data_IF_494153472955
#
_entry.id   IF_494153472955
#
_cell.length_a   1.000
_cell.length_b   1.000
_cell.length_c   1.000
_cell.angle_alpha   90.00
_cell.angle_beta   90.00
_cell.angle_gamma   90.00
#
_symmetry.space_group_name_H-M   'P 1'
#
loop_
_entity.id
_entity.type
_entity.pdbx_description
1 polymer ?
#
# COMPACT_ATOMS: atom_id res chain seq x y z
N UNK A 1 0.66 -10.04 -11.94
CA UNK A 1 1.29 -9.09 -11.58
C UNK A 1 1.04 -8.40 -9.87
N UNK A 2 1.73 -7.60 -9.34
CA UNK A 2 2.02 -7.45 -7.99
C UNK A 2 0.45 -7.28 -8.06
N UNK A 3 -0.38 -7.59 -6.91
CA UNK A 3 -1.92 -7.59 -6.46
C UNK A 3 -1.90 -6.49 -5.16
N UNK A 4 -2.78 -5.55 -4.99
CA UNK A 4 -2.89 -4.31 -4.18
C UNK A 4 -4.45 -4.68 -3.66
N UNK A 5 -5.05 -5.39 -2.20
CA UNK A 5 -6.37 -5.23 -2.16
C UNK A 5 -6.28 -3.96 -1.24
N UNK A 6 -7.39 -3.29 -1.62
CA UNK A 6 -7.89 -2.07 -0.57
C UNK A 6 -9.10 -1.73 -0.27
N UNK A 7 -9.60 -1.67 0.96
CA UNK A 7 -10.62 -1.48 0.99
C UNK A 7 -11.25 -0.56 0.59
N UNK A 8 -12.71 -0.26 0.23
CA UNK A 8 -13.98 0.87 -0.35
C UNK A 8 -13.94 2.03 0.53
N UNK A 9 -14.01 1.43 1.93
CA UNK A 9 -14.02 2.39 3.13
C UNK A 9 -12.64 3.48 3.04
N UNK A 10 -11.63 3.07 2.40
CA UNK A 10 -10.30 3.74 2.13
C UNK A 10 -9.91 4.58 1.29
N UNK A 11 -10.45 3.70 0.45
CA UNK A 11 -10.38 4.52 -1.08
C UNK A 11 -11.91 5.77 -0.79
N UNK A 12 -12.82 5.81 -0.39
CA UNK A 12 -13.37 6.57 0.11
C UNK A 12 -13.29 8.05 0.64
N UNK A 13 -12.83 7.84 2.10
CA UNK A 13 -11.84 8.52 2.87
C UNK A 13 -10.73 9.16 1.85
N UNK A 14 -10.09 8.35 1.56
CA UNK A 14 -8.88 9.08 0.75
C UNK A 14 -9.25 10.02 -0.55
N UNK A 15 -9.93 9.26 -1.38
CA UNK A 15 -10.28 10.34 -2.62
C UNK A 15 -11.22 10.91 -2.69
N UNK A 16 -12.08 11.08 -1.58
CA UNK A 16 -13.34 12.11 -0.66
C UNK A 16 -13.99 12.17 -2.22
N UNK A 17 -14.69 10.77 -2.63
CA UNK A 17 -15.66 10.98 -3.60
C UNK A 17 -15.88 9.21 -3.11
N UNK A 18 -17.12 9.45 -3.44
CA UNK A 18 -17.70 7.30 -3.32
C UNK A 18 -17.54 7.39 -5.48
N UNK A 19 -16.83 6.40 -5.41
CA UNK A 19 -16.64 5.61 -6.78
C UNK A 19 -17.35 4.48 -7.26
N UNK A 20 -18.55 4.44 -8.15
CA UNK A 20 -19.01 3.46 -9.03
C UNK A 20 -17.88 2.24 -8.97
N UNK A 21 -18.20 1.01 -9.09
CA UNK A 21 -17.38 -0.22 -9.49
C UNK A 21 -16.59 0.11 -11.02
N UNK A 22 -17.81 0.75 -11.55
CA UNK A 22 -17.32 0.97 -13.22
C UNK A 22 -16.53 2.29 -13.13
N UNK A 23 -17.01 3.85 -12.86
CA UNK A 23 -16.30 4.65 -12.42
C UNK A 23 -14.43 4.68 -12.00
N UNK A 24 -14.40 3.30 -11.13
CA UNK A 24 -13.30 3.18 -10.36
C UNK A 24 -12.37 2.59 -11.69
N UNK A 25 -12.65 1.54 -12.67
CA UNK A 25 -12.37 0.66 -13.16
C UNK A 25 -11.40 1.50 -14.20
N UNK A 26 -12.40 2.49 -14.63
CA UNK A 26 -11.80 3.68 -15.70
C UNK A 26 -11.21 4.08 -15.75
N UNK A 27 -11.14 4.48 -13.91
CA UNK A 27 -10.15 5.50 -13.52
C UNK A 27 -8.91 4.88 -13.39
N UNK A 28 -8.64 3.19 -13.05
CA UNK A 28 -7.56 2.51 -13.16
C UNK A 28 -7.41 2.25 -14.70
N UNK A 29 -7.99 2.07 -15.77
CA UNK A 29 -7.46 2.07 -16.63
C UNK A 29 -6.82 2.84 -17.19
N UNK A 30 -7.42 4.33 -17.00
CA UNK A 30 -6.83 5.59 -17.95
C UNK A 30 -5.08 5.70 -16.84
N UNK A 31 -4.90 5.32 -15.85
CA UNK A 31 -3.79 5.14 -15.16
C UNK A 31 -3.08 4.06 -15.56
N UNK A 32 -3.35 3.10 -16.21
CA UNK A 32 -2.77 2.24 -16.64
C UNK A 32 -2.73 0.74 -14.90
N UNK A 33 -3.59 0.76 -14.75
CA UNK A 33 -3.89 -0.42 -13.61
C UNK A 33 -5.15 -1.17 -14.47
N UNK A 34 -4.79 -2.00 -13.92
CA UNK A 34 -6.22 -3.24 -14.23
C UNK A 34 -6.81 -3.81 -12.55
N UNK A 35 -8.02 -3.30 -12.82
CA UNK A 35 -9.30 -3.84 -11.53
C UNK A 35 -9.57 -5.54 -11.84
N UNK A 36 -8.67 -6.52 -11.12
CA UNK A 36 -9.11 -7.53 -11.33
C UNK A 36 -10.08 -8.40 -10.36
N UNK A 37 -10.51 -8.02 -9.52
CA UNK A 37 -11.39 -8.66 -8.75
C UNK A 37 -12.27 -7.47 -7.86
N UNK A 38 -13.66 -7.08 -7.68
CA UNK A 38 -13.97 -6.73 -6.61
C UNK A 38 -14.73 -7.69 -5.41
N UNK A 39 -14.48 -8.02 -4.35
CA UNK A 39 -14.49 -8.67 -3.29
C UNK A 39 -14.82 -9.00 -1.74
N UNK A 40 -15.56 -9.31 -0.98
CA UNK A 40 -15.79 -8.76 0.22
C UNK A 40 -14.61 -10.10 1.28
N UNK A 41 -14.77 -9.93 2.91
CA UNK A 41 -13.85 -10.45 3.28
C UNK A 41 -14.84 -11.99 3.95
N UNK A 42 -15.96 -11.71 3.98
CA UNK A 42 -17.39 -12.51 3.84
C UNK A 42 -16.90 -13.92 2.61
N UNK A 43 -16.74 -12.55 1.44
CA UNK A 43 -16.64 -13.63 -0.02
C UNK A 43 -15.66 -14.96 0.08
N UNK A 44 -15.12 -14.37 0.27
CA UNK A 44 -13.28 -14.94 0.58
C UNK A 44 -12.82 -15.91 1.41
N UNK A 45 -13.60 -15.73 2.54
CA UNK A 45 -13.94 -17.00 3.92
C UNK A 45 -14.82 -18.22 3.33
N UNK A 46 -16.12 -17.56 2.83
CA UNK A 46 -16.64 -18.52 2.53
C UNK A 46 -16.42 -19.72 1.05
N UNK A 47 -15.73 -18.83 0.39
CA UNK A 47 -14.83 -19.84 -1.07
C UNK A 47 -14.05 -20.53 -0.44
N UNK A 48 -13.00 -20.42 0.79
CA UNK A 48 -11.88 -20.96 1.40
C UNK A 48 -12.25 -22.20 2.65
N UNK A 49 -12.83 -21.31 3.41
CA UNK A 49 -13.32 -22.28 4.79
C UNK A 49 -14.81 -22.64 4.90
N UNK A 50 -15.60 -22.38 3.99
CA UNK A 50 -17.48 -22.44 4.09
C UNK A 50 -18.01 -21.32 4.97
N UNK A 51 -19.14 -21.73 4.95
CA UNK A 51 -19.84 -20.34 5.67
C UNK A 51 -19.42 -20.77 7.25
N UNK A 52 -19.69 -21.69 7.94
CA UNK A 52 -19.58 -21.92 9.16
C UNK A 52 -18.73 -20.91 9.53
N UNK A 53 -17.12 -20.34 9.32
CA UNK A 53 -16.40 -19.67 9.69
C UNK A 53 -17.07 -17.92 9.21
N UNK A 54 -17.67 -17.77 8.25
CA UNK A 54 -18.02 -16.48 7.40
C UNK A 54 -18.62 -15.49 8.48
N UNK A 55 -19.46 -15.65 9.39
CA UNK A 55 -20.53 -15.38 10.30
C UNK A 55 -19.89 -14.08 10.79
N UNK A 56 -18.90 -13.88 11.25
CA UNK A 56 -18.02 -12.90 12.19
C UNK A 56 -16.98 -11.76 11.26
N UNK A 57 -16.79 -12.26 9.81
CA UNK A 57 -16.17 -11.44 9.05
C UNK A 57 -17.13 -10.16 8.24
N UNK A 58 -15.88 -9.42 7.67
CA UNK A 58 -16.94 -7.80 7.41
C UNK A 58 -17.32 -8.37 5.76
N UNK A 59 -18.46 -7.62 5.54
CA UNK A 59 -19.06 -7.49 4.37
C UNK A 59 -18.72 -6.14 3.72
N UNK A 60 -17.44 -5.91 4.35
CA UNK A 60 -17.10 -4.56 3.36
C UNK A 60 -16.03 -5.51 1.81
N UNK A 61 -16.72 -4.46 1.04
CA UNK A 61 -15.77 -4.17 -0.69
C UNK A 61 -14.58 -4.24 -0.46
N UNK A 62 -13.71 -5.27 -1.12
CA UNK A 62 -12.35 -5.15 -1.02
C UNK A 62 -12.03 -5.22 -2.53
N UNK A 63 -11.32 -3.86 -3.35
CA UNK A 63 -10.78 -3.68 -4.48
C UNK A 63 -9.44 -4.51 -4.55
N UNK A 64 -9.43 -5.51 -5.13
CA UNK A 64 -8.34 -6.14 -5.86
C UNK A 64 -7.45 -5.33 -7.04
N UNK A 65 -6.39 -4.67 -7.20
CA UNK A 65 -5.92 -3.93 -8.28
C UNK A 65 -3.99 -4.60 -8.80
N UNK A 66 -4.54 -4.78 -9.73
CA UNK A 66 -3.08 -5.71 -10.46
C UNK A 66 -2.48 -4.26 -10.46
N UNK A 67 -0.78 -4.08 -10.02
CA UNK A 67 -0.05 -2.90 -10.37
C UNK A 67 1.18 -3.66 -11.22
N UNK A 68 1.53 -2.73 -12.21
CA UNK A 68 2.69 -2.90 -12.82
C UNK A 68 4.09 -3.07 -11.45
N UNK A 69 5.15 -4.07 -11.93
CA UNK A 69 6.22 -4.77 -10.88
C UNK A 69 6.82 -3.56 -10.84
N UNK A 70 7.20 -2.67 -11.97
CA UNK A 70 8.34 -1.39 -11.78
C UNK A 70 7.48 -0.16 -11.02
N UNK A 71 6.62 -0.23 -9.89
CA UNK A 71 5.68 0.41 -9.39
C UNK A 71 5.54 0.19 -8.24
N UNK A 72 7.04 0.54 -7.29
CA UNK A 72 7.14 -0.21 -6.02
C UNK A 72 6.09 1.14 -4.96
N UNK A 73 5.96 2.14 -5.56
CA UNK A 73 5.22 3.62 -4.52
C UNK A 73 3.36 3.03 -4.79
N UNK A 74 2.87 1.96 -5.92
CA UNK A 74 1.98 1.71 -5.62
C UNK A 74 1.80 0.33 -5.03
N UNK A 75 2.66 -0.32 -4.41
CA UNK A 75 1.89 -1.45 -2.93
C UNK A 75 1.63 -1.20 -2.38
N UNK A 76 0.84 -0.58 -1.62
CA UNK A 76 0.29 0.37 -1.20
C UNK A 76 -0.87 0.72 -1.24
N UNK A 77 -2.09 0.74 -0.40
CA UNK A 77 -3.13 1.69 -0.35
C UNK A 77 -2.75 3.52 -0.34
N UNK A 78 -1.99 3.80 0.67
CA UNK A 78 -1.31 5.18 0.83
C UNK A 78 -0.85 5.64 -0.62
N UNK A 79 -0.26 4.75 -1.55
CA UNK A 79 0.68 5.25 -2.80
C UNK A 79 -0.19 4.68 -3.84
N UNK A 80 -0.59 4.33 -3.80
CA UNK A 80 -2.02 4.21 -5.24
C UNK A 80 -3.34 5.15 -5.02
N UNK A 81 -3.60 5.69 -3.96
CA UNK A 81 -4.85 6.61 -3.79
C UNK A 81 -3.91 8.22 -3.68
N UNK A 82 -3.00 8.20 -3.76
CA UNK A 82 -1.83 9.41 -3.95
C UNK A 82 -1.76 9.71 -5.45
N UNK A 83 -1.11 8.46 -5.81
CA UNK A 83 -0.70 8.46 -7.12
C UNK A 83 -2.07 8.78 -7.92
N UNK A 84 -3.27 8.54 -7.98
CA UNK A 84 -4.83 8.04 -8.04
C UNK A 84 -4.68 9.75 -8.09
N UNK A 85 -4.76 10.65 -7.17
CA UNK A 85 -5.39 11.76 -7.01
C UNK A 85 -4.46 12.97 -7.52
N UNK A 86 -2.74 12.72 -7.62
CA UNK A 86 -2.23 13.41 -8.27
C UNK A 86 -2.42 13.25 -9.92
N UNK A 87 -2.75 12.17 -10.45
CA UNK A 87 -3.28 12.12 -11.56
C UNK A 87 -4.60 12.69 -11.79
N UNK A 88 -5.70 12.90 -11.34
CA UNK A 88 -6.92 13.11 -11.40
C UNK A 88 -6.64 15.22 -11.11
N UNK A 89 -5.57 15.45 -10.91
CA UNK A 89 -5.11 17.02 -10.63
C UNK A 89 -5.67 17.45 -9.36
N UNK A 90 -6.32 16.50 -8.13
CA UNK A 90 -7.01 16.54 -7.49
C UNK A 90 -5.87 17.06 -5.89
N UNK A 91 -4.57 17.25 -6.29
CA UNK A 91 -3.44 17.51 -5.59
C UNK A 91 -2.29 17.19 -6.39
N UNK A 92 -1.52 18.58 -5.78
CA UNK A 92 0.07 18.74 -6.39
C UNK A 92 1.07 17.95 -5.45
N UNK A 93 2.20 17.64 -6.08
CA UNK A 93 2.90 16.50 -6.86
C UNK A 93 3.48 16.96 -5.15
N UNK A 94 3.43 15.74 -3.97
CA UNK A 94 4.09 16.08 -2.75
C UNK A 94 5.64 16.27 -2.96
N UNK A 95 6.37 17.34 -2.24
CA UNK A 95 8.00 17.51 -2.22
C UNK A 95 8.24 16.82 -0.73
N UNK A 96 9.09 15.93 -0.71
CA UNK A 96 9.84 15.29 0.10
C UNK A 96 10.99 16.03 0.23
N UNK A 97 11.61 16.00 1.27
CA UNK A 97 12.37 16.66 2.09
C UNK A 97 13.35 16.74 3.20
N UNK A 98 14.63 16.35 3.27
CA UNK A 98 15.23 15.94 4.19
C UNK A 98 15.48 17.21 5.41
N UNK A 99 14.68 16.55 7.19
CA UNK A 99 14.99 17.80 8.15
C UNK A 99 16.39 17.78 8.42
N UNK A 100 17.15 18.97 8.96
CA UNK A 100 18.49 18.41 9.52
C UNK A 100 17.94 18.51 10.78
N UNK A 101 18.22 17.62 11.44
CA UNK A 101 18.36 17.55 13.37
C UNK A 101 19.83 17.57 14.20
N UNK A 102 19.67 18.79 15.26
CA UNK A 102 20.94 19.45 15.72
C UNK A 102 21.68 17.49 16.09
N UNK A 103 21.22 16.84 16.25
CA UNK A 103 21.58 15.44 16.54
C UNK A 103 21.30 14.02 15.99
N UNK A 104 21.94 13.97 14.85
CA UNK A 104 21.46 12.63 13.62
C UNK A 104 21.86 11.43 14.57
N UNK A 105 21.05 10.65 14.17
CA UNK A 105 21.25 8.93 14.75
C UNK A 105 22.42 8.50 13.81
N UNK A 106 23.09 8.15 14.57
CA UNK A 106 24.05 7.34 13.03
C UNK A 106 24.39 5.84 13.16
N UNK A 107 24.20 5.18 12.09
CA UNK A 107 24.15 3.65 11.80
C UNK A 107 25.70 3.30 10.91
N UNK A 108 26.37 2.21 11.58
CA UNK A 108 27.82 2.29 11.49
C UNK A 108 28.08 1.10 10.71
N UNK A 109 28.36 0.55 10.00
CA UNK A 109 28.64 -0.98 9.07
C UNK A 109 30.12 -1.19 9.08
N UNK A 110 30.26 -2.15 10.01
CA UNK A 110 31.34 -3.25 10.39
C UNK A 110 32.30 -3.58 9.74
N UNK A 111 33.44 -3.55 9.47
CA UNK A 111 34.13 -4.34 8.39
C UNK A 111 33.61 -6.05 8.46
N UNK A 112 33.24 -6.63 9.67
CA UNK A 112 33.25 -7.95 9.58
C UNK A 112 31.64 -8.01 8.54
N UNK A 113 30.61 -7.42 8.19
CA UNK A 113 29.70 -7.68 7.54
C UNK A 113 29.85 -7.40 5.82
N UNK A 114 31.26 -7.08 5.10
CA UNK A 114 31.59 -7.34 3.91
C UNK A 114 31.44 -8.13 3.13
N UNK A 115 30.96 -9.69 3.58
CA UNK A 115 31.26 -10.42 3.50
C UNK A 115 29.82 -11.63 2.80
N UNK A 116 29.10 -10.76 3.92
CA UNK A 116 27.53 -11.31 4.03
C UNK A 116 26.75 -9.99 3.27
N UNK A 117 26.86 -8.79 4.17
CA UNK A 117 26.04 -7.79 3.51
C UNK A 117 26.68 -6.70 3.93
N UNK A 118 27.47 -5.81 2.74
CA UNK A 118 28.24 -4.96 2.76
C UNK A 118 27.43 -3.88 2.86
N UNK A 119 26.22 -3.32 2.34
CA UNK A 119 26.03 -2.32 2.58
C UNK A 119 24.26 -2.02 3.38
N UNK A 120 24.47 -0.79 3.94
CA UNK A 120 22.27 -0.74 4.60
C UNK A 120 22.44 0.58 4.39
N UNK A 121 21.28 1.00 4.56
CA UNK A 121 20.55 2.70 4.74
C UNK A 121 19.55 2.59 5.80
N UNK A 122 19.14 3.88 6.01
CA UNK A 122 18.01 4.07 7.40
C UNK A 122 18.09 5.14 7.21
N UNK A 123 16.87 5.44 7.87
CA UNK A 123 16.39 6.63 7.71
C UNK A 123 15.05 6.85 9.14
N UNK A 124 14.91 7.97 9.44
CA UNK A 124 13.84 8.14 10.61
C UNK A 124 13.20 9.25 10.43
N UNK A 125 11.72 8.84 10.09
CA UNK A 125 10.12 9.40 10.20
C UNK A 125 10.36 9.92 11.69
N UNK A 126 9.79 11.11 12.26
CA UNK A 126 9.98 11.66 13.59
C UNK A 126 8.04 12.14 13.40
N UNK A 127 7.39 11.93 14.76
CA UNK A 127 6.35 12.21 14.91
C UNK A 127 5.20 11.59 13.76
N UNK A 128 4.98 10.62 13.56
CA UNK A 128 4.40 9.70 13.25
C UNK A 128 3.11 9.15 13.87
N UNK A 129 1.94 9.78 13.61
CA UNK A 129 0.58 8.91 14.19
C UNK A 129 0.66 7.63 13.63
N UNK A 130 0.23 6.44 14.31
CA UNK A 130 0.29 5.59 13.76
C UNK A 130 -1.06 4.64 14.66
N UNK A 131 -1.63 4.51 13.93
CA UNK A 131 -2.94 3.52 14.66
C UNK A 131 -2.62 1.85 14.01
N UNK A 132 -3.68 1.12 14.26
CA UNK A 132 -3.54 -0.25 13.75
C UNK A 132 -4.08 -0.44 12.81
N UNK A 133 -4.78 0.22 12.16
CA UNK A 133 -5.01 -0.10 10.38
C UNK A 133 -3.50 0.14 9.94
N UNK A 134 -2.82 1.46 10.20
CA UNK A 134 -1.78 1.94 9.64
C UNK A 134 -0.69 1.34 10.09
N UNK A 135 -0.56 0.58 10.95
CA UNK A 135 1.02 -0.82 11.50
C UNK A 135 0.34 -1.82 10.55
N UNK A 136 -0.85 -2.41 10.33
CA UNK A 136 -0.77 -3.26 9.19
C UNK A 136 -0.71 -3.08 7.98
N UNK A 137 -0.91 -1.62 7.82
CA UNK A 137 -0.83 -1.30 6.06
C UNK A 137 0.69 -1.02 5.93
N UNK A 138 1.36 -0.74 6.90
CA UNK A 138 2.95 -0.78 6.94
C UNK A 138 3.61 -2.25 6.71
N UNK A 139 3.23 -2.92 7.57
CA UNK A 139 4.09 -4.32 7.69
C UNK A 139 3.69 -5.16 6.18
N UNK A 140 1.96 -4.80 5.40
CA UNK A 140 1.76 -5.25 4.02
C UNK A 140 2.81 -4.79 3.64
N UNK A 141 3.21 -3.62 3.21
CA UNK A 141 3.93 -2.68 2.33
C UNK A 141 5.34 -3.60 2.10
N UNK A 142 6.00 -3.44 3.47
CA UNK A 142 7.26 -4.25 3.99
C UNK A 142 7.17 -5.61 3.33
N UNK A 143 6.13 -7.01 3.98
CA UNK A 143 5.90 -7.68 3.13
C UNK A 143 5.89 -7.84 1.10
N UNK A 144 5.28 -6.77 1.02
CA UNK A 144 5.43 -7.21 -0.75
C UNK A 144 6.37 -6.71 -1.25
N UNK A 145 7.18 -5.50 -0.70
CA UNK A 145 8.29 -4.93 -1.02
C UNK A 145 9.25 -6.49 -0.48
N UNK A 146 9.73 -7.38 0.56
CA UNK A 146 10.61 -8.39 0.33
C UNK A 146 9.96 -9.55 -0.27
N UNK A 147 9.17 -9.31 -0.89
CA UNK A 147 8.50 -10.51 -1.64
C UNK A 147 8.94 -10.33 -3.45
N UNK A 148 8.63 -9.25 -3.91
CA UNK A 148 9.16 -8.29 -4.87
C UNK A 148 10.71 -8.33 -5.11
N UNK A 149 10.73 -6.94 -4.81
CA UNK A 149 11.84 -5.95 -5.16
C UNK A 149 13.32 -6.89 -4.37
N UNK A 150 13.66 -7.02 -2.92
CA UNK A 150 14.08 -7.24 -2.02
C UNK A 150 14.93 -8.49 -1.65
N UNK A 151 14.70 -9.23 -3.63
CA UNK A 151 15.23 -10.50 -3.44
C UNK A 151 16.32 -11.19 -2.59
#
# INVERSE_FOLDING_TARGET
MPVVVVPEAVLVDRLGRKYTDEEFDELCFQFGLELDEVTSEKELVTREKGEDRAANCSSDKLYKVEVPANRCDLLCSEGLTRALKIFSGEISIPTYFKVDVKTPIQLTVKLSTQCVRPFIAAAILRNVTLTAARIESLIDLQEKLHQNICR
#
